data_IF_362169404198
#
_entry.id   IF_362169404198
#
_cell.length_a   1.000
_cell.length_b   1.000
_cell.length_c   1.000
_cell.angle_alpha   90.00
_cell.angle_beta   90.00
_cell.angle_gamma   90.00
#
_symmetry.space_group_name_H-M   'P 1'
#
loop_
_entity.id
_entity.type
_entity.pdbx_description
1 polymer ?
#
# COMPACT_ATOMS: atom_id res chain seq x y z
N UNK A 1 28.35 51.21 33.87
CA UNK A 1 28.74 51.04 32.64
C UNK A 1 29.12 49.34 32.72
N UNK A 2 29.18 48.71 33.35
CA UNK A 2 29.32 47.37 33.50
C UNK A 2 28.11 46.65 33.40
N UNK A 3 26.84 47.04 33.98
CA UNK A 3 25.99 46.09 33.53
C UNK A 3 24.97 46.27 32.28
N UNK A 4 25.36 46.58 31.73
CA UNK A 4 25.30 47.16 29.65
C UNK A 4 25.97 45.53 29.09
N UNK A 5 27.41 45.42 29.76
CA UNK A 5 28.06 44.50 29.17
C UNK A 5 27.25 42.83 29.81
N UNK A 6 26.96 43.55 30.89
CA UNK A 6 26.42 42.08 31.25
C UNK A 6 25.39 41.08 30.40
N UNK A 7 23.87 42.17 30.49
CA UNK A 7 23.16 41.72 30.19
C UNK A 7 23.50 41.73 28.17
N UNK A 8 24.47 42.08 28.08
CA UNK A 8 24.28 41.58 26.44
C UNK A 8 25.32 40.01 26.22
N UNK A 9 25.99 39.86 27.20
CA UNK A 9 26.61 38.43 27.71
C UNK A 9 25.71 37.74 27.50
N UNK A 10 24.51 37.67 28.66
CA UNK A 10 23.56 36.31 28.82
C UNK A 10 23.17 36.62 27.64
N UNK A 11 22.49 37.41 26.65
CA UNK A 11 21.84 37.73 25.26
C UNK A 11 22.73 36.65 24.54
N UNK A 12 23.88 36.92 24.47
CA UNK A 12 24.58 35.77 23.77
C UNK A 12 24.65 34.43 24.22
N UNK A 13 24.65 34.25 25.30
CA UNK A 13 24.63 32.98 25.66
C UNK A 13 22.95 32.43 25.50
N UNK A 14 21.85 32.69 25.61
CA UNK A 14 20.63 32.71 24.93
C UNK A 14 19.93 31.97 23.98
N UNK A 15 21.20 32.74 22.70
CA UNK A 15 21.28 32.88 21.80
C UNK A 15 21.46 31.37 21.44
N UNK A 16 22.64 30.95 21.87
CA UNK A 16 23.13 29.96 21.29
C UNK A 16 22.53 28.75 21.75
N UNK A 17 21.58 28.42 23.09
CA UNK A 17 21.07 27.19 23.27
C UNK A 17 19.69 27.40 22.53
N UNK A 18 19.52 28.04 21.73
CA UNK A 18 18.10 27.91 21.59
C UNK A 18 18.01 27.26 19.56
N UNK A 19 19.70 27.10 19.33
CA UNK A 19 20.06 26.61 18.29
C UNK A 19 19.57 25.05 18.14
N UNK A 20 20.12 24.42 18.98
CA UNK A 20 20.39 23.23 19.34
C UNK A 20 19.39 22.19 19.12
N UNK A 21 18.22 22.86 19.46
CA UNK A 21 17.16 21.75 19.62
C UNK A 21 16.69 21.61 18.44
N UNK A 22 16.79 22.67 17.43
CA UNK A 22 15.60 22.31 16.61
C UNK A 22 15.99 20.99 15.70
N UNK A 23 16.69 20.84 15.73
CA UNK A 23 16.57 19.69 14.91
C UNK A 23 15.88 18.27 14.80
N UNK A 24 15.64 18.21 15.19
CA UNK A 24 15.22 16.71 14.53
C UNK A 24 14.20 16.73 14.22
N UNK A 25 14.17 16.68 13.60
CA UNK A 25 13.34 16.86 13.12
C UNK A 25 13.08 15.72 12.63
N UNK A 26 12.73 15.01 12.92
CA UNK A 26 12.48 14.09 13.00
C UNK A 26 11.82 14.07 12.42
N UNK A 27 11.51 14.23 12.49
CA UNK A 27 10.43 14.65 12.01
C UNK A 27 10.01 13.77 11.17
N UNK A 28 10.61 13.72 10.42
CA UNK A 28 10.54 13.48 9.53
C UNK A 28 9.69 12.37 9.08
N UNK A 29 10.14 11.09 10.10
CA UNK A 29 9.65 10.23 9.50
C UNK A 29 7.79 9.85 9.39
N UNK A 30 7.64 10.88 10.54
CA UNK A 30 6.42 10.51 11.20
C UNK A 30 5.64 10.74 10.34
N UNK A 31 5.28 11.10 9.31
CA UNK A 31 4.50 11.60 8.10
C UNK A 31 4.29 10.11 6.91
N UNK A 32 5.30 10.26 6.86
CA UNK A 32 5.29 8.78 6.25
C UNK A 32 4.48 7.68 6.44
N UNK A 33 4.19 7.58 7.76
CA UNK A 33 4.19 6.70 8.16
C UNK A 33 2.28 6.25 8.00
N UNK A 34 1.53 7.07 7.82
CA UNK A 34 0.25 7.06 8.14
C UNK A 34 -0.26 6.77 6.89
N UNK A 35 0.34 7.46 5.75
CA UNK A 35 -0.10 7.22 4.45
C UNK A 35 -0.18 5.67 4.11
N UNK A 36 0.47 4.90 4.47
CA UNK A 36 0.38 3.91 3.75
C UNK A 36 -0.65 2.58 4.81
N UNK A 37 -0.97 3.48 5.62
CA UNK A 37 -1.15 2.09 7.03
C UNK A 37 -2.68 1.80 6.15
N UNK A 38 -3.26 2.52 5.48
CA UNK A 38 -4.34 1.66 5.03
C UNK A 38 -4.26 0.66 4.02
N UNK A 39 -3.75 0.33 3.27
CA UNK A 39 -3.24 -0.22 1.77
C UNK A 39 -2.75 -1.71 2.50
N UNK A 40 -3.35 -2.85 1.70
CA UNK A 40 -3.25 -3.75 1.77
C UNK A 40 -2.92 -4.83 0.54
N UNK A 41 -1.78 -5.75 0.43
CA UNK A 41 -1.11 -6.19 -0.56
C UNK A 41 -1.48 -7.75 -0.29
N UNK A 42 -2.66 -7.88 -1.32
CA UNK A 42 -3.11 -9.51 -1.59
C UNK A 42 -2.46 -10.56 -2.37
N UNK A 43 -1.81 -11.77 -2.48
CA UNK A 43 -1.45 -12.35 -3.57
C UNK A 43 -1.93 -13.43 -3.71
N UNK A 44 -2.03 -14.66 -4.60
CA UNK A 44 -2.62 -15.43 -4.89
C UNK A 44 -1.64 -16.24 -6.10
N UNK A 45 -3.08 -17.03 -6.18
CA UNK A 45 -2.73 -18.27 -7.76
C UNK A 45 -4.02 -17.97 -8.49
N UNK A 46 -3.93 -18.04 -9.46
CA UNK A 46 -5.10 -18.17 -10.36
C UNK A 46 -5.51 -19.39 -11.33
N UNK A 47 -6.23 -20.59 -10.75
CA UNK A 47 -6.11 -21.50 -11.84
C UNK A 47 -7.28 -21.58 -12.70
N UNK A 48 -7.49 -22.87 -13.30
CA UNK A 48 -9.06 -22.56 -13.84
C UNK A 48 -9.85 -23.88 -13.12
N UNK A 49 -10.71 -23.98 -13.64
CA UNK A 49 -11.52 -25.58 -12.83
C UNK A 49 -10.50 -27.06 -13.17
N UNK A 50 -9.59 -27.25 -14.01
CA UNK A 50 -8.50 -28.45 -14.14
C UNK A 50 -7.71 -28.14 -13.29
N UNK A 51 -7.29 -27.05 -12.19
CA UNK A 51 -6.32 -26.79 -11.59
C UNK A 51 -4.88 -26.38 -12.38
N UNK A 52 -5.13 -25.83 -13.46
CA UNK A 52 -4.13 -25.17 -14.39
C UNK A 52 -3.78 -23.71 -14.08
N UNK A 53 -2.73 -23.23 -13.74
CA UNK A 53 -2.58 -22.39 -13.72
C UNK A 53 -2.64 -21.24 -14.95
N UNK A 54 -3.11 -19.70 -14.49
CA UNK A 54 -3.73 -18.92 -15.98
C UNK A 54 -3.07 -18.01 -16.07
N UNK A 55 -2.49 -17.17 -17.29
CA UNK A 55 -1.40 -16.28 -17.22
C UNK A 55 -2.41 -15.31 -18.24
N UNK A 56 -2.23 -14.08 -18.01
CA UNK A 56 -2.87 -12.85 -18.37
C UNK A 56 -4.13 -13.06 -17.50
N UNK A 57 -4.56 -13.59 -16.51
CA UNK A 57 -6.17 -12.65 -16.39
C UNK A 57 -5.75 -11.66 -15.43
N UNK A 58 -7.15 -10.50 -15.93
CA UNK A 58 -7.11 -9.10 -14.99
C UNK A 58 -7.93 -9.40 -14.06
N UNK A 59 -6.67 -9.04 -12.89
CA UNK A 59 -7.56 -8.33 -11.43
C UNK A 59 -7.81 -6.78 -11.62
N UNK A 60 -8.61 -6.50 -11.14
CA UNK A 60 -8.95 -5.09 -10.70
C UNK A 60 -9.93 -4.81 -9.31
N UNK A 61 -9.32 -3.77 -8.55
CA UNK A 61 -10.06 -3.74 -7.19
C UNK A 61 -11.41 -3.03 -7.70
N UNK A 62 -12.41 -3.21 -7.24
CA UNK A 62 -13.50 -2.57 -7.74
C UNK A 62 -13.90 -1.26 -7.07
N UNK A 63 -14.47 -0.76 -8.12
CA UNK A 63 -14.90 0.76 -7.43
C UNK A 63 -13.43 1.87 -7.57
N UNK A 64 -11.97 0.94 -8.37
CA UNK A 64 -11.01 2.13 -8.65
C UNK A 64 -10.57 1.41 -9.72
N UNK A 65 -9.35 2.55 -10.24
CA UNK A 65 -8.77 1.76 -11.51
C UNK A 65 -7.49 1.20 -11.39
N UNK A 66 -7.32 0.49 -10.00
CA UNK A 66 -6.21 -0.24 -9.57
C UNK A 66 -6.34 -1.68 -10.40
N UNK A 67 -4.92 -2.18 -10.62
CA UNK A 67 -5.46 -3.23 -11.74
C UNK A 67 -4.07 -4.30 -11.48
N UNK A 68 -4.04 -5.56 -11.78
CA UNK A 68 -2.80 -6.25 -11.73
C UNK A 68 -3.32 -7.21 -12.66
N UNK A 69 -2.21 -8.43 -13.41
CA UNK A 69 -2.44 -9.49 -14.56
C UNK A 69 -1.66 -10.45 -13.88
N UNK A 70 -1.92 -11.72 -13.34
CA UNK A 70 -1.41 -12.79 -13.61
C UNK A 70 0.09 -13.19 -14.19
N UNK A 71 0.91 -13.67 -13.50
CA UNK A 71 2.27 -14.17 -14.28
C UNK A 71 1.99 -15.63 -15.04
N UNK A 72 3.14 -15.71 -15.48
CA UNK A 72 2.98 -16.80 -16.31
C UNK A 72 3.21 -17.94 -15.42
N UNK A 73 3.15 -17.65 -13.69
CA UNK A 73 2.65 -19.76 -12.84
C UNK A 73 1.65 -19.35 -12.72
N UNK A 74 0.72 -18.27 -12.93
CA UNK A 74 -1.00 -18.09 -12.48
C UNK A 74 -0.86 -17.24 -11.48
N UNK A 75 0.59 -16.84 -10.52
CA UNK A 75 0.36 -16.15 -9.53
C UNK A 75 0.28 -14.37 -9.88
N UNK A 76 -0.15 -14.02 -9.43
CA UNK A 76 -0.75 -12.57 -9.18
C UNK A 76 -0.28 -11.51 -7.31
N UNK A 77 -0.31 -10.04 -7.63
CA UNK A 77 -0.31 -9.45 -6.85
C UNK A 77 -0.57 -8.16 -6.99
N UNK A 78 -1.13 -8.10 -6.29
CA UNK A 78 -2.18 -6.56 -6.02
C UNK A 78 -2.42 -5.64 -4.90
N UNK A 79 -2.58 -4.35 -4.60
CA UNK A 79 -2.44 -3.49 -3.79
C UNK A 79 -4.04 -2.83 -3.93
N UNK A 80 -4.24 -2.94 -2.38
CA UNK A 80 -6.01 -2.85 -2.31
C UNK A 80 -5.98 -1.45 -1.65
N UNK A 81 -6.82 -0.49 -1.54
CA UNK A 81 -6.77 0.54 -0.77
C UNK A 81 -7.48 0.18 0.48
N UNK A 82 -8.20 -0.08 0.99
CA UNK A 82 -8.41 -0.43 1.88
C UNK A 82 -8.20 -2.67 2.19
N UNK A 83 -9.31 -2.94 3.51
CA UNK A 83 -8.87 -4.45 4.08
C UNK A 83 -10.19 -4.89 3.19
N UNK A 84 -11.37 -3.96 2.99
CA UNK A 84 -12.72 -4.78 2.83
C UNK A 84 -12.92 -4.76 1.31
N UNK A 85 -11.90 -4.45 0.28
CA UNK A 85 -11.59 -4.03 -1.00
C UNK A 85 -12.73 -5.17 -1.92
N UNK A 86 -13.14 -5.26 -2.85
CA UNK A 86 -13.52 -6.36 -3.68
C UNK A 86 -13.07 -6.48 -4.75
N UNK A 87 -12.67 -7.81 -5.02
CA UNK A 87 -11.43 -7.84 -6.21
C UNK A 87 -12.12 -8.78 -7.72
N UNK A 88 -11.89 -8.22 -8.80
CA UNK A 88 -12.88 -8.18 -9.58
C UNK A 88 -12.05 -8.94 -10.60
N UNK A 89 -12.01 -10.32 -11.00
CA UNK A 89 -11.05 -10.82 -11.85
C UNK A 89 -11.81 -11.56 -13.22
N UNK A 90 -11.11 -11.43 -14.14
CA UNK A 90 -11.53 -11.80 -15.37
C UNK A 90 -10.60 -12.21 -16.41
N UNK A 91 -11.03 -13.09 -17.44
CA UNK A 91 -10.35 -13.48 -18.22
C UNK A 91 -10.80 -13.88 -19.51
N UNK A 92 -10.42 -13.84 -20.59
CA UNK A 92 -11.24 -14.54 -21.90
C UNK A 92 -11.50 -16.16 -21.76
N UNK A 93 -12.91 -15.73 -22.40
CA UNK A 93 -12.97 -17.57 -22.42
C UNK A 93 -13.79 -17.57 -20.92
N UNK A 94 -13.84 -17.11 -20.06
CA UNK A 94 -14.15 -17.36 -18.44
C UNK A 94 -14.91 -16.45 -18.27
N UNK A 95 -15.76 -16.50 -17.23
CA UNK A 95 -16.42 -16.32 -16.54
C UNK A 95 -15.88 -15.22 -15.51
N UNK A 96 -16.15 -13.71 -15.42
CA UNK A 96 -15.84 -13.01 -14.78
C UNK A 96 -16.24 -13.17 -13.24
N UNK A 97 -15.51 -13.16 -11.93
CA UNK A 97 -15.71 -13.17 -10.61
C UNK A 97 -15.41 -12.14 -9.92
N UNK A 98 -16.21 -11.61 -8.72
CA UNK A 98 -16.31 -10.76 -7.92
C UNK A 98 -15.86 -11.89 -6.17
N UNK A 99 -14.90 -11.10 -5.14
CA UNK A 99 -13.94 -11.73 -4.96
C UNK A 99 -13.97 -10.59 -3.31
N UNK A 100 -13.91 -10.55 -2.43
CA UNK A 100 -13.98 -9.78 -1.81
C UNK A 100 -13.16 -10.27 -0.52
N UNK A 101 -11.67 -9.08 -0.45
CA UNK A 101 -10.73 -9.20 0.28
C UNK A 101 -10.49 -9.95 1.86
N UNK A 102 -11.63 -9.24 2.38
CA UNK A 102 -11.80 -9.45 4.05
C UNK A 102 -10.65 -9.29 4.26
N UNK A 103 -9.52 -8.28 4.63
CA UNK A 103 -8.39 -8.61 5.33
C UNK A 103 -7.85 -9.52 4.78
N UNK A 104 -7.48 -9.97 3.83
CA UNK A 104 -6.60 -11.49 3.64
C UNK A 104 -5.48 -11.09 2.67
N UNK A 105 -4.72 -11.52 3.35
CA UNK A 105 -3.23 -11.32 2.16
C UNK A 105 -3.10 -12.21 1.17
N UNK A 106 -3.62 -13.19 0.98
CA UNK A 106 -3.51 -14.60 0.61
C UNK A 106 -4.96 -15.00 -0.09
N UNK A 107 -5.33 -15.10 -1.51
CA UNK A 107 -6.24 -15.49 -1.93
C UNK A 107 -6.44 -16.55 -3.25
N UNK A 108 -6.52 -17.15 -3.28
CA UNK A 108 -6.40 -18.16 -4.32
C UNK A 108 -7.52 -18.12 -5.31
N UNK A 109 -7.65 -18.12 -6.66
CA UNK A 109 -8.87 -17.76 -7.08
C UNK A 109 -9.13 -19.37 -7.99
N UNK A 110 -10.03 -19.43 -8.32
CA UNK A 110 -10.30 -20.65 -9.34
C UNK A 110 -11.35 -20.39 -10.39
N UNK A 111 -11.36 -20.33 -11.92
CA UNK A 111 -12.14 -19.52 -12.82
C UNK A 111 -12.37 -20.87 -13.70
N UNK A 112 -13.88 -20.60 -13.83
CA UNK A 112 -14.62 -21.31 -14.55
C UNK A 112 -14.72 -20.79 -16.06
N UNK A 113 -14.88 -22.15 -17.01
CA UNK A 113 -14.86 -21.46 -18.16
C UNK A 113 -16.66 -21.07 -18.48
N UNK A 114 -16.06 -19.81 -19.34
CA UNK A 114 -17.65 -19.54 -19.86
C UNK A 114 -18.22 -20.27 -20.92
N UNK A 115 -18.87 -21.63 -20.94
CA UNK A 115 -19.26 -21.73 -22.19
C UNK A 115 -20.11 -21.61 -22.58
N UNK A 116 -20.68 -20.43 -22.60
CA UNK A 116 -22.10 -20.03 -23.62
C UNK A 116 -21.12 -19.82 -24.57
#
# INVERSE_FOLDING_TARGET
>A
MNKYHIITLILCLFCLGGAATASPDRTAAAPDTQARSSQLKVSGIIKDDAGSPLIGVTIVVKGTSSGSVSNSDGSYTITVPYAEATLMVSYIGYAPQEIGVNNRTRIDITMVEDSK
#
